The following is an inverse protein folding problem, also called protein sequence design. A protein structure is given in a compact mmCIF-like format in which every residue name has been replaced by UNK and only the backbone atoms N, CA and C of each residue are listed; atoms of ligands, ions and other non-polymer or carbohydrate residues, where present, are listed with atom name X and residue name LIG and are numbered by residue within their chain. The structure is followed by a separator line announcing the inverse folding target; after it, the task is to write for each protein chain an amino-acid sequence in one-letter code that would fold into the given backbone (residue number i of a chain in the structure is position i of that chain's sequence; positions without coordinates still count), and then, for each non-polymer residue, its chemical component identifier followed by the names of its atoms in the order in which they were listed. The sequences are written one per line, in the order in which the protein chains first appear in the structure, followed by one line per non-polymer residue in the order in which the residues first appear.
data_IF_711413790429
#
_entry.id   IF_711413790429
#
_cell.length_a   1.000
_cell.length_b   1.000
_cell.length_c   1.000
_cell.angle_alpha   90.00
_cell.angle_beta   90.00
_cell.angle_gamma   90.00
#
_symmetry.space_group_name_H-M   'P 1'
#
loop_
_entity.id
_entity.type
_entity.pdbx_description
1 polymer ?
#
# COMPACT_ATOMS: atom_id res chain seq x y z
N UNK A 1 -26.15 0.08 -10.84
CA UNK A 1 -25.90 1.30 -10.33
C UNK A 1 -24.07 0.90 -11.24
N UNK A 2 -23.57 1.43 -12.15
CA UNK A 2 -22.52 0.73 -12.31
C UNK A 2 -21.25 0.77 -11.44
N UNK A 3 -20.67 -0.23 -10.55
CA UNK A 3 -19.47 0.21 -9.98
C UNK A 3 -18.57 1.16 -11.09
N UNK A 4 -17.84 1.75 -10.24
CA UNK A 4 -17.13 2.59 -10.76
C UNK A 4 -15.79 2.05 -11.22
N UNK A 5 -15.11 1.51 -12.22
CA UNK A 5 -14.25 0.88 -12.46
C UNK A 5 -13.06 1.48 -11.78
N UNK A 6 -12.41 0.86 -10.82
CA UNK A 6 -11.32 1.58 -9.56
C UNK A 6 -9.77 1.29 -10.84
N UNK A 7 -9.23 1.93 -11.42
CA UNK A 7 -8.10 1.70 -12.48
C UNK A 7 -7.03 1.93 -11.24
N UNK A 8 -5.90 1.29 -11.54
CA UNK A 8 -4.75 1.39 -11.02
C UNK A 8 -4.12 3.33 -11.07
N UNK A 9 -3.17 3.83 -9.78
CA UNK A 9 -2.97 5.07 -10.24
C UNK A 9 -1.86 5.19 -10.91
N UNK A 10 -1.11 4.45 -11.75
CA UNK A 10 0.09 4.66 -12.36
C UNK A 10 -0.16 3.95 -14.18
N UNK A 11 -0.31 4.98 -14.86
CA UNK A 11 -0.30 5.08 -16.28
C UNK A 11 -0.30 3.79 -17.15
N UNK A 12 -1.02 3.84 -18.11
CA UNK A 12 -0.83 2.30 -19.12
C UNK A 12 0.51 2.79 -19.45
N UNK A 13 0.59 1.00 -19.67
CA UNK A 13 2.26 0.54 -20.34
C UNK A 13 3.01 0.93 -19.56
N UNK A 14 3.23 1.53 -17.98
CA UNK A 14 4.30 1.68 -17.16
C UNK A 14 4.56 0.43 -16.56
N UNK A 15 3.46 -0.69 -16.21
CA UNK A 15 3.21 -1.66 -15.47
C UNK A 15 3.14 -3.08 -16.49
N UNK A 16 3.48 -4.51 -16.34
CA UNK A 16 2.39 -5.32 -16.48
C UNK A 16 0.90 -4.91 -16.60
N UNK A 17 0.32 -6.08 -17.48
CA UNK A 17 -1.00 -5.96 -17.49
C UNK A 17 -1.38 -6.66 -15.81
N UNK A 18 -0.93 -7.74 -15.83
CA UNK A 18 -0.86 -8.48 -14.28
C UNK A 18 -0.51 -7.49 -13.08
N UNK A 19 0.43 -6.42 -13.00
CA UNK A 19 0.85 -5.98 -12.23
C UNK A 19 -0.33 -4.46 -12.06
N UNK A 20 -0.84 -3.89 -13.17
CA UNK A 20 -1.81 -3.26 -13.15
C UNK A 20 -2.88 -3.39 -12.62
N UNK A 21 -3.30 -4.47 -12.64
CA UNK A 21 -4.63 -5.53 -12.31
C UNK A 21 -4.29 -5.92 -10.87
N UNK A 22 -3.33 -6.01 -10.02
CA UNK A 22 -3.22 -6.33 -8.89
C UNK A 22 -3.16 -5.03 -8.30
N UNK A 23 -2.82 -3.95 -8.82
CA UNK A 23 -2.90 -2.38 -8.09
C UNK A 23 -4.28 -1.99 -8.10
N UNK A 24 -4.95 -2.27 -9.49
CA UNK A 24 -6.08 -1.61 -9.02
C UNK A 24 -7.42 -2.64 -8.44
N UNK A 25 -7.33 -4.16 -7.94
CA UNK A 25 -7.92 -4.29 -7.01
C UNK A 25 -7.45 -4.50 -5.53
N UNK A 26 -6.49 -3.97 -5.26
CA UNK A 26 -5.71 -3.79 -4.28
C UNK A 26 -6.67 -2.48 -3.42
N UNK A 27 -6.46 -1.46 -4.90
CA UNK A 27 -7.34 -0.20 -4.45
C UNK A 27 -8.82 -0.26 -4.29
N UNK A 28 -9.06 -1.02 -5.28
CA UNK A 28 -10.63 -1.43 -4.71
C UNK A 28 -10.80 -1.88 -3.72
N UNK A 29 -10.01 -2.69 -2.95
CA UNK A 29 -10.72 -3.61 -1.55
C UNK A 29 -10.35 -2.39 -0.33
N UNK A 30 -9.10 -1.37 -0.76
CA UNK A 30 -8.79 -0.44 0.64
C UNK A 30 -9.65 0.59 0.37
N UNK A 31 -10.63 1.31 -0.80
CA UNK A 31 -11.29 1.77 -1.06
C UNK A 31 -12.79 1.75 -0.45
N UNK A 32 -13.16 0.33 -0.65
CA UNK A 32 -14.25 -0.41 0.11
C UNK A 32 -13.88 -0.20 1.63
N UNK A 33 -12.84 -0.46 1.96
CA UNK A 33 -13.13 -0.86 3.22
C UNK A 33 -12.76 0.63 4.08
N UNK A 34 -12.54 1.75 3.61
CA UNK A 34 -12.48 3.08 4.03
C UNK A 34 -13.94 3.80 3.71
N UNK A 35 -14.48 3.61 2.61
CA UNK A 35 -16.06 4.02 2.70
C UNK A 35 -16.71 3.25 3.77
N UNK A 36 -16.94 2.19 4.13
CA UNK A 36 -17.48 1.07 5.38
C UNK A 36 -17.02 1.94 6.66
N UNK A 37 -15.88 2.00 6.70
CA UNK A 37 -15.55 2.98 8.18
C UNK A 37 -15.99 4.54 8.18
N UNK A 38 -15.95 5.07 7.01
CA UNK A 38 -16.92 5.90 7.07
C UNK A 38 -18.34 6.24 7.32
N UNK A 39 -19.15 5.14 6.58
CA UNK A 39 -20.55 4.96 6.98
C UNK A 39 -20.54 4.45 8.46
N UNK A 40 -19.75 4.02 9.09
CA UNK A 40 -19.74 3.70 10.88
C UNK A 40 -19.68 4.82 10.98
N UNK A 41 -18.63 5.74 11.04
CA UNK A 41 -18.66 7.06 11.84
C UNK A 41 -19.54 7.80 11.29
N UNK A 42 -20.44 7.94 10.53
CA UNK A 42 -21.24 8.68 10.14
C UNK A 42 -22.96 7.70 11.05
N UNK A 43 -22.75 6.72 11.17
CA UNK A 43 -24.08 5.65 11.33
C UNK A 43 -25.07 5.42 10.27
N UNK A 44 -24.35 5.70 9.41
CA UNK A 44 -25.20 5.08 7.76
C UNK A 44 -26.36 3.52 8.50
N UNK A 45 -27.58 3.95 7.63
CA UNK A 45 -28.24 2.54 7.24
C UNK A 45 -27.24 1.26 7.06
N UNK A 46 -27.25 -0.02 7.22
CA UNK A 46 -26.27 -1.30 7.16
C UNK A 46 -24.88 -1.10 7.46
N UNK A 47 -24.26 0.12 8.18
CA UNK A 47 -22.71 0.34 8.16
C UNK A 47 -22.17 -0.87 8.65
N UNK A 48 -22.48 -1.15 10.14
CA UNK A 48 -22.25 -3.15 10.32
C UNK A 48 -21.81 -3.83 9.38
N UNK A 49 -23.08 -4.40 8.82
CA UNK A 49 -22.66 -5.42 7.61
C UNK A 49 -21.97 -4.77 6.55
N UNK A 50 -21.34 -3.82 5.79
CA UNK A 50 -20.64 -3.43 5.39
C UNK A 50 -19.38 -3.04 5.60
N UNK A 51 -19.33 -2.59 6.81
CA UNK A 51 -17.80 -2.64 7.41
C UNK A 51 -17.60 -4.15 7.43
N UNK A 52 -18.43 -4.88 8.38
CA UNK A 52 -18.19 -7.05 8.13
C UNK A 52 -17.80 -7.35 6.91
N UNK A 53 -18.38 -6.52 5.81
CA UNK A 53 -18.13 -7.34 4.32
C UNK A 53 -16.73 -6.89 3.83
N UNK A 54 -16.57 -5.32 4.19
CA UNK A 54 -15.59 -4.76 3.83
C UNK A 54 -14.21 -5.30 4.19
N UNK A 55 -14.43 -5.92 6.04
CA UNK A 55 -13.22 -6.48 6.25
C UNK A 55 -13.23 -7.90 5.87
N UNK A 56 -13.90 -8.81 5.79
CA UNK A 56 -13.43 -9.79 5.19
C UNK A 56 -12.84 -9.71 3.62
N UNK A 57 -13.67 -8.81 3.16
CA UNK A 57 -13.05 -9.06 1.59
C UNK A 57 -11.39 -8.40 1.59
N UNK A 58 -11.22 -7.74 2.65
CA UNK A 58 -9.78 -6.83 2.73
C UNK A 58 -8.91 -8.39 3.31
N UNK A 59 -9.66 -8.95 4.41
CA UNK A 59 -8.52 -10.26 5.19
C UNK A 59 -8.13 -11.39 4.21
N UNK A 60 -9.42 -11.99 3.38
CA UNK A 60 -8.74 -12.77 2.06
C UNK A 60 -8.47 -12.35 1.16
N UNK A 61 -7.99 -11.16 0.48
CA UNK A 61 -7.52 -10.60 -0.53
C UNK A 61 -6.46 -10.99 -0.56
N UNK A 62 -5.95 -11.96 -1.34
CA UNK A 62 -5.21 -12.44 -2.23
C UNK A 62 -4.48 -11.66 -3.29
N UNK A 63 -2.98 -11.26 -3.00
CA UNK A 63 -2.13 -10.60 -3.97
C UNK A 63 -1.22 -11.63 -4.76
N UNK A 64 -1.27 -11.92 -5.66
CA UNK A 64 -0.45 -12.95 -6.99
C UNK A 64 0.83 -12.70 -6.45
N UNK A 65 1.63 -14.25 -6.49
CA UNK A 65 2.85 -14.42 -6.08
C UNK A 65 3.74 -13.28 -6.31
N UNK A 66 4.32 -13.14 -7.18
CA UNK A 66 5.29 -12.50 -7.86
C UNK A 66 5.04 -11.09 -6.58
N UNK A 67 4.26 -10.52 -6.58
CA UNK A 67 4.10 -9.53 -5.97
C UNK A 67 3.98 -9.48 -4.52
N UNK A 68 3.22 -10.64 -4.21
CA UNK A 68 2.76 -10.81 -2.61
C UNK A 68 4.18 -11.02 -1.67
N UNK A 69 3.84 -10.44 -0.24
CA UNK A 69 5.02 -10.68 0.87
C UNK A 69 5.39 -11.78 1.45
N UNK A 70 6.81 -12.53 1.48
CA UNK A 70 6.65 -13.67 1.56
C UNK A 70 8.07 -13.83 2.50
N UNK A 71 8.30 -14.38 4.05
CA UNK A 71 7.00 -15.50 3.92
C UNK A 71 5.84 -14.70 4.76
N UNK A 72 4.79 -15.24 4.41
CA UNK A 72 3.48 -14.77 4.89
C UNK A 72 3.56 -14.57 6.96
N UNK A 73 3.29 -13.80 7.11
CA UNK A 73 3.36 -13.79 8.90
C UNK A 73 1.99 -13.96 9.42
N UNK A 74 1.79 -14.66 10.22
CA UNK A 74 0.82 -15.83 11.13
C UNK A 74 -0.60 -14.61 10.98
N UNK A 75 -0.29 -13.33 11.06
CA UNK A 75 -1.26 -12.22 11.80
C UNK A 75 -2.21 -12.00 9.98
N UNK A 76 -3.42 -11.81 9.88
CA UNK A 76 -4.16 -11.68 8.80
C UNK A 76 -4.07 -10.71 8.37
N UNK A 77 -4.19 -9.13 9.09
CA UNK A 77 -3.94 -7.77 9.07
C UNK A 77 -2.68 -7.66 7.91
N UNK A 78 -1.87 -8.20 8.55
CA UNK A 78 -0.19 -8.24 8.56
C UNK A 78 0.29 -8.42 7.21
N UNK A 79 -0.40 -10.02 7.07
CA UNK A 79 -0.07 -10.49 5.56
C UNK A 79 -0.38 -10.10 4.45
N UNK A 80 -1.76 -9.54 4.70
CA UNK A 80 -2.36 -8.23 3.59
C UNK A 80 -1.82 -7.20 3.18
N UNK A 81 -1.50 -6.57 4.47
CA UNK A 81 -1.01 -5.16 4.66
C UNK A 81 0.83 -4.86 4.10
N UNK A 82 1.40 -6.21 4.27
CA UNK A 82 2.72 -6.49 3.66
C UNK A 82 3.13 -7.28 2.18
N UNK A 83 1.99 -7.72 1.46
CA UNK A 83 1.51 -8.03 0.82
C UNK A 83 1.14 -6.77 -0.26
N UNK A 84 0.15 -6.12 -0.14
CA UNK A 84 -0.60 -4.55 -1.01
C UNK A 84 0.60 -3.49 -0.75
N UNK A 85 1.39 -3.57 0.44
CA UNK A 85 2.83 -2.30 0.39
C UNK A 85 3.62 -3.14 -0.85
N UNK A 86 3.81 -4.41 -0.57
CA UNK A 86 5.39 -4.71 -1.62
C UNK A 86 4.68 -4.79 -2.73
N UNK A 87 3.63 -4.85 -3.12
CA UNK A 87 2.84 -4.94 -4.37
C UNK A 87 3.05 -3.74 -5.19
N UNK A 88 2.12 -2.18 -4.16
CA UNK A 88 2.51 -0.95 -4.68
C UNK A 88 4.07 -0.36 -4.56
N UNK A 89 4.93 -0.85 -3.72
CA UNK A 89 6.43 -0.64 -3.84
C UNK A 89 7.16 -1.22 -4.85
N UNK A 90 6.54 -2.24 -5.38
CA UNK A 90 7.71 -2.40 -6.88
C UNK A 90 6.66 -1.82 -8.27
N UNK A 91 5.08 -1.44 -7.86
CA UNK A 91 4.79 -0.67 -9.00
C UNK A 91 5.50 0.62 -9.14
N UNK A 92 5.57 1.38 -7.94
CA UNK A 92 6.37 2.76 -7.50
C UNK A 92 7.51 2.94 -8.60
N UNK A 93 8.49 1.60 -7.60
CA UNK A 93 9.89 1.67 -8.51
C UNK A 93 9.84 1.55 -9.54
N UNK A 94 9.19 0.59 -10.40
CA UNK A 94 8.97 0.67 -11.62
C UNK A 94 8.83 1.50 -12.43
N UNK A 95 7.86 2.32 -11.79
CA UNK A 95 7.28 3.50 -12.74
C UNK A 95 8.37 5.04 -13.02
N UNK A 96 9.36 4.51 -11.65
CA UNK A 96 10.62 5.77 -11.44
C UNK A 96 11.65 5.54 -12.50
N UNK A 97 11.73 6.77 -13.19
CA UNK A 97 13.03 6.98 -14.09
C UNK A 97 14.00 6.93 -12.89
N UNK A 98 15.47 6.99 -13.65
CA UNK A 98 17.00 7.07 -12.72
C UNK A 98 17.03 8.46 -11.96
N UNK A 99 16.42 9.35 -12.80
CA UNK A 99 16.41 10.63 -11.58
C UNK A 99 15.40 10.75 -10.12
N UNK A 100 14.31 10.37 -10.20
CA UNK A 100 12.81 9.90 -9.84
C UNK A 100 13.29 8.73 -8.72
N UNK A 101 14.27 7.89 -9.13
CA UNK A 101 14.92 6.70 -7.86
C UNK A 101 16.29 6.97 -7.27
N UNK A 102 16.91 8.52 -7.86
CA UNK A 102 18.11 8.85 -7.02
C UNK A 102 17.39 10.04 -6.16
N UNK A 103 16.34 10.62 -6.56
CA UNK A 103 15.83 11.03 -5.54
C UNK A 103 15.12 10.93 -4.23
N UNK A 104 14.33 9.44 -4.87
CA UNK A 104 13.61 8.11 -4.06
C UNK A 104 14.39 8.12 -2.89
N UNK A 105 15.60 7.73 -3.20
CA UNK A 105 16.62 7.13 -2.27
C UNK A 105 17.00 7.96 -1.40
N UNK A 106 17.46 9.51 -1.49
CA UNK A 106 17.25 10.76 -0.72
C UNK A 106 16.77 10.96 -0.16
N UNK A 107 15.76 10.62 -0.47
CA UNK A 107 14.15 10.84 0.87
C UNK A 107 13.75 9.90 1.95
N UNK A 108 14.16 8.65 1.49
CA UNK A 108 14.47 7.63 2.20
C UNK A 108 15.04 7.66 3.41
N UNK A 109 16.68 8.17 2.61
CA UNK A 109 17.68 8.35 3.86
C UNK A 109 17.35 9.27 4.97
N UNK A 110 16.28 10.13 4.92
CA UNK A 110 16.41 11.68 5.19
C UNK A 110 14.88 11.31 6.04
N UNK A 111 14.41 10.22 6.25
CA UNK A 111 13.19 9.98 7.04
C UNK A 111 13.52 9.30 8.29
N UNK A 112 13.58 10.09 9.43
CA UNK A 112 13.60 9.49 10.65
C UNK A 112 13.44 8.07 11.01
N UNK A 113 13.88 7.36 12.15
CA UNK A 113 13.47 6.08 12.67
C UNK A 113 12.50 6.77 13.64
N UNK A 114 11.17 6.25 13.87
CA UNK A 114 9.77 7.11 14.65
C UNK A 114 9.66 5.58 15.59
N UNK A 115 10.03 5.20 16.67
CA UNK A 115 9.44 4.05 17.47
C UNK A 115 9.98 2.90 16.84
N UNK A 116 9.41 1.66 16.95
CA UNK A 116 9.49 0.23 16.70
C UNK A 116 9.12 0.27 15.30
N UNK A 117 8.34 1.00 14.67
CA UNK A 117 7.72 0.95 13.62
C UNK A 117 8.61 1.40 12.35
N UNK A 118 8.65 2.57 12.43
CA UNK A 118 9.47 3.15 11.14
C UNK A 118 11.16 2.84 11.25
N UNK A 119 11.80 1.90 10.58
CA UNK A 119 13.26 1.77 10.67
C UNK A 119 13.93 2.94 10.11
N UNK A 120 14.94 3.30 10.53
CA UNK A 120 15.67 3.57 9.65
C UNK A 120 16.29 3.08 8.13
N UNK A 121 15.42 3.64 6.67
CA UNK A 121 15.92 3.19 5.96
C UNK A 121 17.13 3.34 5.29
N UNK A 122 17.60 2.16 4.31
CA UNK A 122 18.29 1.94 3.35
C UNK A 122 18.27 2.56 1.65
N UNK A 123 18.11 3.86 1.77
CA UNK A 123 17.08 4.47 0.72
C UNK A 123 17.97 3.70 -0.61
N UNK A 124 19.25 3.27 -1.02
CA UNK A 124 19.74 2.44 -1.93
C UNK A 124 18.84 0.86 -2.16
N UNK A 125 19.08 0.36 -0.99
CA UNK A 125 18.31 -0.94 -1.00
C UNK A 125 17.31 -0.65 -1.18
N UNK A 126 16.28 -0.02 -0.51
CA UNK A 126 15.05 0.21 -1.05
C UNK A 126 14.65 -0.06 -2.42
N UNK A 127 14.99 0.81 -3.42
CA UNK A 127 15.76 1.28 -4.92
C UNK A 127 16.09 0.04 -5.41
N UNK A 128 17.12 -0.39 -5.53
CA UNK A 128 18.35 -1.40 -6.23
C UNK A 128 17.18 -2.88 -5.97
N UNK A 129 16.85 -2.88 -4.86
CA UNK A 129 16.40 -4.34 -4.29
C UNK A 129 14.90 -4.51 -3.49
N UNK A 130 13.49 -3.98 -4.63
CA UNK A 130 12.27 -3.19 -3.46
C UNK A 130 11.42 -4.44 -3.63
N UNK A 131 12.04 -5.93 -3.78
CA UNK A 131 11.10 -7.05 -3.64
C UNK A 131 11.66 -7.44 -2.04
N UNK A 132 13.14 -7.33 -2.06
CA UNK A 132 14.00 -8.42 -0.54
C UNK A 132 13.67 -7.26 0.72
N UNK A 133 12.99 -6.16 0.44
CA UNK A 133 12.62 -5.49 2.02
C UNK A 133 12.36 -6.59 3.21
N UNK A 134 12.26 -6.42 4.14
CA UNK A 134 11.97 -6.91 5.52
C UNK A 134 10.34 -6.70 5.86
N UNK A 135 9.88 -7.42 6.44
CA UNK A 135 8.72 -6.86 7.14
C UNK A 135 8.35 -5.80 7.78
N UNK A 136 9.62 -5.16 8.80
CA UNK A 136 9.68 -4.19 9.59
C UNK A 136 9.90 -3.19 8.58
N UNK A 137 10.47 -3.10 6.78
CA UNK A 137 10.87 -2.05 6.11
C UNK A 137 9.59 -2.19 5.29
N UNK A 138 8.59 -2.63 4.70
CA UNK A 138 7.84 -2.27 4.13
C UNK A 138 6.56 -2.26 5.08
N UNK A 139 6.58 -2.20 6.45
CA UNK A 139 5.67 -1.70 7.07
C UNK A 139 6.24 0.13 7.33
N UNK A 140 7.11 0.21 7.19
CA UNK A 140 7.75 1.30 7.67
C UNK A 140 7.65 2.14 6.26
N UNK A 141 7.70 1.61 5.20
CA UNK A 141 7.10 2.38 3.49
C UNK A 141 5.48 2.13 3.65
N UNK A 142 5.05 1.52 3.91
CA UNK A 142 2.99 1.74 4.52
C UNK A 142 2.78 3.20 5.14
N UNK A 143 3.77 3.36 6.10
CA UNK A 143 3.28 4.12 6.91
C UNK A 143 3.81 6.11 6.19
N UNK A 144 5.05 5.83 5.86
CA UNK A 144 5.64 6.93 5.10
C UNK A 144 6.02 7.56 4.24
N UNK A 145 5.55 6.53 3.22
CA UNK A 145 5.60 6.47 1.53
C UNK A 145 5.55 7.92 0.78
N UNK A 146 3.49 7.80 1.38
CA UNK A 146 2.86 8.86 0.90
C UNK A 146 3.68 10.57 0.90
N UNK A 147 4.25 10.50 2.12
CA UNK A 147 5.03 12.02 2.94
C UNK A 147 6.56 11.73 1.42
N UNK A 148 6.82 10.91 1.67
CA UNK A 148 8.55 10.79 0.98
C UNK A 148 7.91 10.63 -0.64
N UNK A 149 7.09 10.24 -1.20
CA UNK A 149 6.84 10.42 -2.75
C UNK A 149 5.83 11.89 -3.30
N UNK A 150 5.59 12.75 -1.93
CA UNK A 150 4.79 13.25 -2.48
C UNK A 150 6.20 14.47 -2.91
N UNK A 151 4.85 15.25 -4.64
CA UNK A 151 6.17 15.90 -5.23
C UNK A 151 6.70 15.44 -6.11
N UNK A 152 6.99 13.92 -6.34
CA UNK A 152 7.21 13.42 -7.20
C UNK A 152 6.42 12.29 -8.09
N UNK A 153 5.54 12.01 -7.59
CA UNK A 153 4.73 11.08 -8.12
C UNK A 153 3.28 12.08 -8.52
N UNK A 154 2.10 11.59 -9.41
CA UNK A 154 1.07 12.08 -9.27
C UNK A 154 0.25 12.04 -8.34
N UNK A 155 -0.44 12.92 -7.64
CA UNK A 155 -1.28 13.16 -6.43
C UNK A 155 -2.35 11.71 -6.05
N UNK A 156 -2.84 10.69 -7.65
CA UNK A 156 -3.07 10.10 -7.52
C UNK A 156 -2.55 8.51 -6.49
N UNK A 157 -1.22 8.63 -6.79
CA UNK A 157 -0.38 7.90 -6.38
C UNK A 157 -0.34 7.71 -5.05
N UNK A 158 0.21 9.41 -4.87
CA UNK A 158 0.10 9.52 -3.35
C UNK A 158 -1.06 9.46 -2.63
N UNK A 159 -2.16 9.92 -2.67
CA UNK A 159 -3.25 8.97 -2.32
C UNK A 159 -4.08 7.76 -2.46
N UNK A 160 -2.97 7.05 -3.46
CA UNK A 160 -3.26 5.37 -3.01
C UNK A 160 -2.35 4.62 -1.96
N UNK A 161 -1.02 5.47 -1.63
CA UNK A 161 -0.37 5.12 -0.20
C UNK A 161 -1.04 5.80 1.01
N UNK A 162 -1.33 6.68 0.97
CA UNK A 162 -1.68 7.30 1.89
C UNK A 162 -3.26 6.46 2.38
N UNK A 163 -4.62 5.90 1.54
CA UNK A 163 -5.00 5.09 1.65
C UNK A 163 -5.00 4.12 1.92
N UNK A 164 -3.67 3.63 1.78
CA UNK A 164 -2.97 2.08 2.28
C UNK A 164 -2.64 2.12 3.66
N UNK A 165 -2.08 3.48 3.92
CA UNK A 165 -1.40 4.08 5.15
C UNK A 165 -2.30 3.87 6.36
N UNK A 166 -3.56 4.77 5.59
CA UNK A 166 -4.76 4.61 6.92
C UNK A 166 -5.35 3.56 6.98
N UNK A 167 -5.61 2.35 6.21
CA UNK A 167 -6.11 1.09 6.19
C UNK A 167 -4.85 -0.05 8.04
N UNK A 168 -3.70 0.38 7.21
CA UNK A 168 -2.77 0.33 7.79
C UNK A 168 -2.62 0.55 9.69
N UNK A 169 -2.68 1.80 9.72
CA UNK A 169 -3.26 2.61 10.53
C UNK A 169 -3.91 1.81 12.00
N UNK A 170 -5.36 1.87 11.35
CA UNK A 170 -6.45 1.28 12.23
C UNK A 170 -5.94 -0.29 12.20
N UNK A 171 -6.17 -1.27 11.57
CA UNK A 171 -5.88 -2.81 11.60
C UNK A 171 -4.73 -3.49 12.05
N UNK A 172 -3.14 -2.63 12.01
CA UNK A 172 -2.46 -3.52 12.22
C UNK A 172 -2.31 -3.94 13.92
N UNK A 173 -2.28 -4.82 13.63
CA UNK A 173 -2.01 -5.80 14.84
C UNK A 173 -0.83 -5.71 15.69
N UNK A 174 -0.29 -5.31 17.10
CA UNK A 174 0.51 -5.15 17.63
C UNK A 174 0.66 -6.70 18.35
N UNK A 175 2.16 -6.60 18.57
CA UNK A 175 2.56 -7.49 19.32
C UNK A 175 3.04 -7.33 21.20
#
# INVERSE_FOLDING_TARGET
MSTPIITSPFPEGVLSAEHQAEVGKIRACLNSWIAATNDCRRKAPGAEDNMQSATEALLYLEVAAPYAFTPSPPELFKRVLLSCTRCYWLALVAFLDEQGKDEMTKRLDCVPPYGKRVPRFDGKRCIEKPGELNEREYEGLMRTIHLVALGMVSKDIVKSWYELGEVGVQTWEED
#
